data_IF_409074375211
#
_entry.id   IF_409074375211
#
_cell.length_a   1.000
_cell.length_b   1.000
_cell.length_c   1.000
_cell.angle_alpha   90.00
_cell.angle_beta   90.00
_cell.angle_gamma   90.00
#
_symmetry.space_group_name_H-M   'P 1'
#
loop_
_entity.id
_entity.type
_entity.pdbx_description
1 polymer ?
#
# COMPACT_ATOMS: atom_id res chain seq x y z
N UNK A 1 32.16 -29.80 40.87
CA UNK A 1 30.98 -30.17 39.68
C UNK A 1 31.68 -30.90 38.72
N UNK A 2 30.18 -31.71 38.60
CA UNK A 2 30.68 -32.51 37.63
C UNK A 2 30.75 -32.75 36.32
N UNK A 3 31.78 -32.23 35.55
CA UNK A 3 31.93 -31.67 34.46
C UNK A 3 31.09 -32.58 33.12
N UNK A 4 30.91 -33.66 33.55
CA UNK A 4 29.79 -34.58 32.84
C UNK A 4 28.71 -34.68 32.63
N UNK A 5 28.16 -33.60 33.68
CA UNK A 5 26.84 -33.31 33.97
C UNK A 5 26.22 -31.73 33.24
N UNK A 6 27.59 -30.88 33.16
CA UNK A 6 27.80 -29.56 32.96
C UNK A 6 27.43 -29.96 31.04
N UNK A 7 28.60 -30.91 30.52
CA UNK A 7 28.91 -31.13 29.12
C UNK A 7 27.48 -31.90 28.44
N UNK A 8 26.81 -32.30 29.87
CA UNK A 8 24.84 -32.94 28.74
C UNK A 8 24.04 -31.98 29.22
N UNK A 9 24.29 -31.06 29.90
CA UNK A 9 23.16 -29.99 30.25
C UNK A 9 23.54 -29.23 28.89
N UNK A 10 24.77 -28.58 28.64
CA UNK A 10 24.88 -27.73 27.45
C UNK A 10 24.88 -28.51 26.43
N UNK A 11 24.63 -29.96 26.14
CA UNK A 11 24.58 -30.77 24.76
C UNK A 11 22.63 -30.41 24.61
N UNK A 12 21.91 -30.78 26.11
CA UNK A 12 20.57 -30.61 25.90
C UNK A 12 19.97 -28.94 25.12
N UNK A 13 20.74 -28.00 25.85
CA UNK A 13 20.64 -26.85 25.18
C UNK A 13 20.44 -27.05 23.89
N UNK A 14 22.01 -27.13 23.48
CA UNK A 14 22.12 -26.97 22.10
C UNK A 14 21.52 -27.74 20.72
N UNK A 15 20.87 -29.20 21.67
CA UNK A 15 20.15 -30.19 20.33
C UNK A 15 18.45 -29.90 20.75
N UNK A 16 17.79 -28.42 21.56
CA UNK A 16 16.75 -27.93 21.29
C UNK A 16 16.99 -27.56 20.31
N UNK A 17 15.98 -28.17 19.44
CA UNK A 17 15.44 -27.93 18.01
C UNK A 17 14.89 -26.45 17.73
N UNK A 18 16.23 -25.47 17.49
CA UNK A 18 15.73 -24.49 17.11
C UNK A 18 14.94 -24.08 16.26
N UNK A 19 13.22 -24.64 16.05
CA UNK A 19 12.03 -25.10 15.60
C UNK A 19 12.15 -22.95 15.14
N UNK A 20 13.08 -22.57 13.74
CA UNK A 20 12.80 -21.50 13.52
C UNK A 20 11.82 -22.47 12.40
N UNK A 21 10.40 -21.98 13.24
CA UNK A 21 9.46 -21.50 12.33
C UNK A 21 9.91 -20.35 11.37
N UNK A 22 9.72 -20.83 10.05
CA UNK A 22 9.90 -20.22 9.18
C UNK A 22 8.05 -19.38 8.69
N UNK A 23 8.22 -18.18 10.02
CA UNK A 23 6.96 -17.41 9.74
C UNK A 23 6.92 -17.08 8.25
N UNK A 24 5.60 -18.10 8.13
CA UNK A 24 5.69 -17.53 6.62
C UNK A 24 4.69 -16.10 6.26
N UNK A 25 6.08 -15.22 6.28
CA UNK A 25 5.68 -14.13 6.23
C UNK A 25 4.92 -13.76 4.94
N UNK A 26 3.76 -13.14 5.20
CA UNK A 26 2.33 -13.30 4.19
C UNK A 26 2.58 -12.33 3.14
N UNK A 27 3.52 -11.91 2.26
CA UNK A 27 3.51 -10.73 1.46
C UNK A 27 2.53 -10.84 -0.04
N UNK A 28 1.38 -9.91 0.13
CA UNK A 28 0.58 -10.00 -0.94
C UNK A 28 1.34 -8.71 -1.86
N UNK A 29 1.27 -9.08 -3.43
CA UNK A 29 1.88 -8.23 -4.39
C UNK A 29 -0.30 -7.63 -4.71
N UNK A 30 -0.64 -6.54 -4.96
CA UNK A 30 -1.72 -5.76 -4.72
C UNK A 30 -1.71 -4.86 -6.02
N UNK A 31 -2.89 -4.45 -6.86
CA UNK A 31 -2.86 -3.27 -7.74
C UNK A 31 -4.46 -2.96 -7.79
N UNK A 32 -4.53 -1.96 -8.72
CA UNK A 32 -5.56 -1.52 -9.62
C UNK A 32 -5.11 -0.49 -10.43
N UNK A 33 -5.57 -1.19 -11.77
CA UNK A 33 -5.69 -0.47 -12.66
C UNK A 33 -6.97 0.51 -13.25
N UNK A 34 -7.13 1.77 -13.15
CA UNK A 34 -8.61 2.71 -13.63
C UNK A 34 -8.41 3.60 -14.58
N UNK A 35 -8.82 3.20 -15.71
CA UNK A 35 -8.89 4.27 -17.05
C UNK A 35 -9.82 4.46 -17.32
N UNK A 36 -10.07 6.28 -17.81
CA UNK A 36 -11.34 6.67 -18.40
C UNK A 36 -10.58 7.04 -19.74
N UNK A 37 -11.49 7.16 -20.51
CA UNK A 37 -12.09 7.89 -22.00
C UNK A 37 -12.83 8.70 -21.76
N UNK A 38 -12.12 10.36 -21.85
CA UNK A 38 -13.19 11.03 -21.67
C UNK A 38 -13.53 12.15 -22.88
N UNK A 39 -14.53 12.98 -23.10
CA UNK A 39 -14.58 13.62 -24.17
C UNK A 39 -15.09 15.01 -23.03
N UNK A 40 -14.17 16.15 -22.91
CA UNK A 40 -14.43 17.08 -22.23
C UNK A 40 -14.67 18.15 -23.14
N UNK A 41 -15.55 19.03 -23.38
CA UNK A 41 -15.89 20.40 -23.50
C UNK A 41 -15.70 21.42 -22.76
N UNK A 42 -14.55 22.11 -22.88
CA UNK A 42 -14.24 23.81 -22.08
C UNK A 42 -15.00 24.71 -22.11
N UNK A 43 -15.84 25.04 -21.78
CA UNK A 43 -16.76 26.41 -21.21
C UNK A 43 -16.12 27.58 -20.48
N UNK A 44 -14.85 28.04 -20.82
CA UNK A 44 -14.56 28.83 -20.20
C UNK A 44 -13.79 30.40 -21.31
N UNK A 45 -14.58 30.12 -22.61
CA UNK A 45 -14.02 30.62 -23.75
C UNK A 45 -15.01 32.37 -23.75
N UNK A 46 -14.49 33.72 -24.05
CA UNK A 46 -15.54 34.40 -24.44
C UNK A 46 -16.08 34.22 -25.01
N UNK A 47 -17.60 34.83 -25.36
CA UNK A 47 -18.89 34.88 -26.46
C UNK A 47 -17.73 34.65 -27.90
N UNK A 48 -18.52 33.74 -28.65
CA UNK A 48 -18.41 33.64 -29.76
C UNK A 48 -17.42 33.27 -30.33
N UNK A 49 -15.99 32.69 -29.02
CA UNK A 49 -15.12 31.44 -29.17
C UNK A 49 -15.84 30.15 -30.01
N UNK A 50 -15.34 29.34 -30.39
CA UNK A 50 -15.39 27.59 -30.49
C UNK A 50 -15.22 27.43 -29.59
N UNK A 51 -15.78 26.39 -28.81
CA UNK A 51 -15.75 25.65 -27.87
C UNK A 51 -15.22 24.23 -28.30
N UNK A 52 -13.98 23.84 -28.64
CA UNK A 52 -13.50 22.24 -29.16
C UNK A 52 -13.73 21.42 -28.34
N UNK A 53 -14.20 20.15 -28.46
CA UNK A 53 -14.16 18.79 -27.86
C UNK A 53 -12.81 18.19 -27.83
N UNK A 54 -12.02 18.34 -26.30
CA UNK A 54 -10.93 17.38 -25.99
C UNK A 54 -11.54 16.27 -25.83
N UNK A 55 -11.13 14.94 -26.58
CA UNK A 55 -10.72 13.74 -26.29
C UNK A 55 -9.21 13.24 -25.06
N UNK A 56 -9.84 12.45 -24.21
CA UNK A 56 -8.12 12.00 -23.30
C UNK A 56 -8.52 11.20 -22.37
N UNK A 57 -7.68 9.99 -22.17
CA UNK A 57 -7.64 9.56 -21.50
C UNK A 57 -6.98 9.21 -20.43
N UNK A 58 -7.32 9.15 -18.75
CA UNK A 58 -6.84 9.33 -17.89
C UNK A 58 -6.43 8.13 -16.71
N UNK A 59 -6.29 8.20 -16.07
CA UNK A 59 -5.48 7.14 -15.01
C UNK A 59 -5.99 7.62 -13.75
N UNK A 60 -7.23 7.46 -13.29
CA UNK A 60 -7.78 7.51 -11.93
C UNK A 60 -6.99 7.22 -10.55
N UNK A 61 -6.01 7.25 -10.30
CA UNK A 61 -5.62 6.86 -9.42
C UNK A 61 -5.53 4.95 -9.72
N UNK A 62 -4.23 5.01 -10.51
CA UNK A 62 -4.02 3.57 -10.63
C UNK A 62 -2.86 3.63 -9.82
N UNK A 63 -2.40 2.33 -9.21
CA UNK A 63 -1.31 1.74 -8.40
C UNK A 63 -1.28 0.52 -8.21
N UNK A 64 0.35 0.16 -7.78
CA UNK A 64 0.22 -0.94 -7.41
C UNK A 64 1.45 -0.99 -6.04
N UNK A 65 1.35 -2.46 -5.46
CA UNK A 65 1.61 -2.22 -4.00
C UNK A 65 1.76 -3.83 -3.65
N UNK A 66 2.87 -4.00 -2.36
CA UNK A 66 3.35 -5.04 -1.72
C UNK A 66 2.95 -4.67 -0.79
N UNK A 67 2.09 -5.31 0.16
CA UNK A 67 2.07 -5.49 1.71
C UNK A 67 2.40 -6.59 2.27
N UNK A 68 3.35 -6.43 3.58
CA UNK A 68 3.22 -7.99 4.65
C UNK A 68 2.91 -8.41 5.55
N UNK A 69 2.60 -9.20 6.44
CA UNK A 69 2.53 -8.67 7.75
C UNK A 69 3.55 -10.48 8.25
N UNK A 70 4.24 -10.00 9.18
CA UNK A 70 4.55 -11.00 9.74
C UNK A 70 4.42 -11.22 11.38
N UNK A 71 4.28 -12.30 11.88
CA UNK A 71 3.80 -12.55 13.36
C UNK A 71 5.43 -12.79 14.51
N UNK A 72 5.04 -11.93 14.87
CA UNK A 72 6.56 -11.97 16.23
C UNK A 72 6.02 -13.06 17.18
N UNK A 73 4.82 -13.28 17.49
CA UNK A 73 4.27 -14.15 18.64
C UNK A 73 3.76 -13.07 19.44
N UNK A 74 3.27 -14.13 20.76
CA UNK A 74 2.34 -13.37 21.55
C UNK A 74 1.67 -12.44 21.27
N UNK A 75 0.75 -12.58 19.60
CA UNK A 75 -0.74 -11.45 19.01
C UNK A 75 0.81 -10.64 18.58
N UNK A 76 1.71 -9.96 18.83
CA UNK A 76 2.18 -9.11 17.88
C UNK A 76 2.68 -9.43 16.41
N UNK A 77 3.02 -8.85 15.52
CA UNK A 77 2.86 -8.45 14.56
C UNK A 77 3.83 -7.24 13.85
N UNK A 78 4.82 -7.80 12.85
CA UNK A 78 4.98 -6.53 12.35
C UNK A 78 4.52 -6.26 10.74
N UNK A 79 4.20 -5.36 10.16
CA UNK A 79 3.22 -5.00 9.63
C UNK A 79 4.26 -4.07 8.25
N UNK A 80 4.02 -4.29 7.21
CA UNK A 80 4.66 -3.17 6.20
C UNK A 80 4.01 -2.82 4.39
N UNK A 81 4.01 -1.85 4.04
CA UNK A 81 3.35 -1.72 2.81
C UNK A 81 4.56 -0.57 1.98
N UNK A 82 4.30 -1.02 1.15
CA UNK A 82 5.38 0.17 -0.09
C UNK A 82 3.79 -0.15 -1.64
N UNK A 83 3.61 0.89 -1.14
CA UNK A 83 2.74 1.36 -2.82
C UNK A 83 2.89 2.32 -3.52
N UNK A 84 2.98 2.81 -4.73
CA UNK A 84 3.41 3.18 -5.92
C UNK A 84 2.13 3.73 -6.83
N UNK A 85 2.17 4.86 -6.97
CA UNK A 85 0.98 5.50 -8.22
C UNK A 85 1.64 4.80 -9.40
N UNK A 86 0.48 4.13 -10.67
CA UNK A 86 0.70 4.12 -11.59
C UNK A 86 0.52 4.73 -12.68
N UNK A 87 1.00 5.95 -13.58
CA UNK A 87 0.00 6.57 -14.48
C UNK A 87 0.07 5.86 -15.87
N UNK A 88 -1.16 4.86 -15.88
CA UNK A 88 -0.85 4.06 -17.47
C UNK A 88 -1.54 4.75 -18.56
N UNK A 89 -1.84 6.07 -18.28
CA UNK A 89 -2.12 6.80 -19.04
C UNK A 89 -0.84 7.59 -19.78
N UNK A 90 -0.09 8.03 -19.21
CA UNK A 90 0.80 9.05 -19.41
C UNK A 90 2.40 7.84 -19.34
N UNK A 91 2.61 6.82 -18.41
CA UNK A 91 3.50 5.86 -18.71
C UNK A 91 4.49 6.67 -17.40
N UNK A 92 4.15 7.94 -17.46
CA UNK A 92 5.60 8.40 -16.20
C UNK A 92 4.89 8.27 -14.62
N UNK A 93 5.42 7.44 -14.11
CA UNK A 93 5.40 7.36 -12.75
C UNK A 93 6.62 7.85 -11.71
N UNK A 94 5.80 8.42 -10.74
CA UNK A 94 6.34 9.38 -9.64
C UNK A 94 7.32 8.68 -8.65
N UNK A 95 8.10 7.41 -9.11
CA UNK A 95 9.07 6.46 -8.33
C UNK A 95 8.65 5.85 -7.45
N UNK A 96 9.20 4.49 -6.95
CA UNK A 96 8.88 3.69 -6.07
C UNK A 96 8.42 4.19 -4.57
N UNK A 97 7.39 3.94 -3.78
CA UNK A 97 6.83 4.30 -2.82
C UNK A 97 6.79 5.68 -2.74
N UNK A 98 6.27 6.19 -3.45
CA UNK A 98 5.46 7.56 -3.69
C UNK A 98 3.86 8.02 -3.02
N UNK A 99 3.56 6.87 -2.96
CA UNK A 99 1.91 7.06 -1.64
C UNK A 99 2.25 6.17 -0.95
N UNK A 100 0.91 5.28 0.02
CA UNK A 100 1.44 4.35 1.15
C UNK A 100 2.79 4.04 1.12
N UNK A 101 3.84 4.38 1.83
CA UNK A 101 4.71 3.55 2.29
C UNK A 101 5.07 3.57 4.07
N UNK A 102 5.31 2.49 4.26
CA UNK A 102 5.26 2.57 5.64
C UNK A 102 5.84 1.58 6.43
N UNK A 103 6.16 1.07 7.60
CA UNK A 103 6.66 -0.29 8.83
C UNK A 103 5.71 -0.07 9.65
N UNK A 104 5.39 -0.81 10.34
CA UNK A 104 4.75 -1.28 11.85
C UNK A 104 4.75 -2.13 12.51
N UNK A 105 4.10 -1.56 13.51
CA UNK A 105 3.48 -3.00 14.93
C UNK A 105 1.77 -3.10 15.05
N UNK A 106 1.29 -4.06 14.83
CA UNK A 106 0.40 -4.51 14.97
C UNK A 106 -0.11 -5.41 16.04
N UNK A 107 -0.62 -5.12 17.34
CA UNK A 107 -0.99 -6.05 17.93
C UNK A 107 -2.32 -5.77 18.79
N UNK A 108 -3.37 -6.39 20.09
CA UNK A 108 -4.17 -6.11 20.39
C UNK A 108 -4.30 -4.90 21.24
N UNK A 109 -3.74 -4.17 21.32
CA UNK A 109 -3.32 -2.54 21.85
C UNK A 109 -3.81 -1.32 20.70
N UNK A 110 -3.80 -2.35 19.35
CA UNK A 110 -3.65 -1.04 18.03
C UNK A 110 -2.63 -1.32 17.15
N UNK A 111 -2.58 -0.68 16.54
CA UNK A 111 -1.56 -0.39 15.93
C UNK A 111 -0.94 0.71 15.71
N UNK A 112 0.72 0.47 15.19
CA UNK A 112 1.50 1.98 15.41
C UNK A 112 2.26 1.73 13.92
N UNK A 113 1.91 2.82 12.88
CA UNK A 113 2.78 2.86 11.89
C UNK A 113 4.18 4.01 11.93
N UNK A 114 4.86 3.98 11.25
CA UNK A 114 6.10 5.07 10.58
C UNK A 114 6.28 4.68 9.49
N UNK A 115 6.61 6.05 8.89
CA UNK A 115 6.72 6.24 7.43
C UNK A 115 5.81 7.26 6.23
N UNK A 116 5.45 7.34 5.28
CA UNK A 116 4.18 8.24 4.51
C UNK A 116 3.23 6.95 4.58
N UNK A 117 1.76 7.77 5.19
CA UNK A 117 0.91 6.82 4.91
C UNK A 117 -0.57 7.94 4.84
N UNK A 118 -1.50 7.82 4.59
CA UNK A 118 -2.76 8.50 4.68
C UNK A 118 -3.05 8.86 5.71
N UNK A 119 -3.59 10.03 6.16
CA UNK A 119 -4.34 10.13 7.47
C UNK A 119 -5.81 9.82 7.53
N UNK A 120 -6.25 9.11 8.69
CA UNK A 120 -7.66 7.85 8.84
C UNK A 120 -8.58 8.98 8.45
N UNK A 121 -8.45 10.26 7.55
CA UNK A 121 -9.77 10.95 7.00
C UNK A 121 -9.71 10.47 5.78
N UNK A 122 -9.01 9.60 5.04
CA UNK A 122 -8.41 8.91 3.87
C UNK A 122 -9.28 8.07 3.56
N UNK A 123 -9.62 7.06 4.85
CA UNK A 123 -9.86 6.11 4.93
C UNK A 123 -11.65 5.88 3.88
N UNK A 124 -11.61 7.43 4.05
CA UNK A 124 -13.37 7.33 3.83
C UNK A 124 -13.89 7.73 2.41
N UNK A 125 -12.56 8.44 1.65
CA UNK A 125 -12.05 8.44 0.91
C UNK A 125 -12.74 7.38 -0.68
N UNK A 126 -12.22 6.07 -0.03
CA UNK A 126 -12.79 4.87 -1.14
C UNK A 126 -13.93 4.63 -0.97
N UNK A 127 -14.69 4.92 -0.15
CA UNK A 127 -16.76 5.19 -0.54
C UNK A 127 -17.07 5.90 -1.77
N UNK A 128 -15.96 7.05 -1.47
CA UNK A 128 -16.58 8.00 -2.82
C UNK A 128 -15.65 7.74 -3.89
N UNK A 129 -14.74 6.73 -4.00
CA UNK A 129 -13.67 7.00 -5.34
C UNK A 129 -13.84 5.68 -6.13
N UNK A 130 -15.04 4.87 -5.55
CA UNK A 130 -15.82 3.90 -6.28
C UNK A 130 -16.79 4.59 -7.29
N UNK A 131 -17.17 5.68 -7.12
CA UNK A 131 -17.74 6.54 -8.48
C UNK A 131 -17.68 6.76 -9.14
N UNK A 132 -17.16 6.40 -10.85
CA UNK A 132 -16.46 6.52 -11.88
C UNK A 132 -17.04 8.04 -12.36
N UNK A 133 -17.78 8.72 -11.61
CA UNK A 133 -18.03 10.25 -12.52
C UNK A 133 -17.60 11.02 -10.86
N UNK A 134 -17.34 10.66 -10.03
CA UNK A 134 -16.46 11.39 -8.74
C UNK A 134 -14.70 11.70 -9.07
N UNK A 135 -14.50 10.44 -9.62
CA UNK A 135 -13.26 10.63 -9.78
C UNK A 135 -12.78 11.94 -10.83
N UNK A 136 -13.11 11.88 -11.86
CA UNK A 136 -12.51 12.91 -13.04
C UNK A 136 -12.71 14.47 -12.53
N UNK A 137 -13.44 14.74 -12.33
CA UNK A 137 -14.43 15.95 -12.27
C UNK A 137 -14.03 16.76 -10.81
N UNK A 138 -13.78 16.29 -9.62
CA UNK A 138 -14.21 17.16 -8.33
C UNK A 138 -12.66 16.77 -7.58
N UNK A 139 -12.00 16.07 -7.60
CA UNK A 139 -10.87 15.24 -6.99
C UNK A 139 -9.25 15.44 -7.77
N UNK A 140 -9.28 15.82 -8.88
CA UNK A 140 -8.04 16.15 -9.92
C UNK A 140 -7.77 17.56 -9.72
N UNK A 141 -8.38 18.50 -8.67
CA UNK A 141 -7.16 19.59 -9.04
C UNK A 141 -6.38 20.15 -7.60
#
# INVERSE_FOLDING_TARGET
MNKKLVALAVAGVLSAPLAAQAQTANVTLYGRVNMTVEAVQVRSQPEGVSEPWIYRVNSNSSRLGVRGTESLGGGLNAIFQIESNVSADTGISGGLGNRETYVGLQGGWGTVKIGNFLAPYDDIHPIFGNVPTLATTIMST
#
